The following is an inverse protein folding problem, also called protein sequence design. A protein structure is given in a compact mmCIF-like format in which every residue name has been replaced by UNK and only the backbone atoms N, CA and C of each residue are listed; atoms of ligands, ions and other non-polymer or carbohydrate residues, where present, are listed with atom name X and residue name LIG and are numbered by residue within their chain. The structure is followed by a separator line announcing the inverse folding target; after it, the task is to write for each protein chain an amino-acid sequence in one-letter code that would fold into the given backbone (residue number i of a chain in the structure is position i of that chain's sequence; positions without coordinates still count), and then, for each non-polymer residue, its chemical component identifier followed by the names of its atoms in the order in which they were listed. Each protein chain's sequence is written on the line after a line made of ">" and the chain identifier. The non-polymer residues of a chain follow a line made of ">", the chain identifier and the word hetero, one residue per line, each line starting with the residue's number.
data_IF_259232750434
#
_entry.id   IF_259232750434
#
_cell.length_a   1.000
_cell.length_b   1.000
_cell.length_c   1.000
_cell.angle_alpha   90.00
_cell.angle_beta   90.00
_cell.angle_gamma   90.00
#
_symmetry.space_group_name_H-M   'P 1'
#
loop_
_entity.id
_entity.type
_entity.pdbx_description
1 polymer ?
#
# COMPACT_ATOMS: atom_id res chain seq x y z
N UNK A 1 -1.62 -53.25 2.34
CA UNK A 1 -1.44 -53.22 0.58
C UNK A 1 -1.88 -51.54 0.43
N UNK A 2 -1.45 -50.81 0.52
CA UNK A 2 -1.02 -49.51 -0.08
C UNK A 2 -0.03 -48.61 0.05
N UNK A 3 -0.19 -47.85 -0.92
CA UNK A 3 0.83 -46.27 -1.24
C UNK A 3 1.98 -46.71 -1.84
N UNK A 4 1.91 -47.53 -2.57
CA UNK A 4 3.41 -48.04 -3.38
C UNK A 4 2.83 -47.79 -4.89
N UNK A 5 1.66 -47.04 -5.22
CA UNK A 5 1.40 -46.80 -6.90
C UNK A 5 1.31 -45.49 -7.25
N UNK A 6 1.83 -44.44 -6.20
CA UNK A 6 1.46 -43.01 -6.42
C UNK A 6 2.76 -42.69 -7.02
N UNK A 7 3.64 -43.16 -6.88
CA UNK A 7 5.01 -42.32 -6.87
C UNK A 7 5.70 -42.61 -8.62
N UNK A 8 5.12 -43.32 -9.16
CA UNK A 8 5.82 -43.49 -10.49
C UNK A 8 4.82 -42.85 -11.58
N UNK A 9 4.32 -41.46 -11.17
CA UNK A 9 4.16 -40.02 -12.06
C UNK A 9 5.09 -39.23 -11.76
N UNK A 10 6.37 -39.17 -10.48
CA UNK A 10 7.25 -37.76 -10.44
C UNK A 10 8.11 -38.43 -10.80
N UNK A 11 8.56 -38.53 -12.33
CA UNK A 11 9.81 -38.64 -12.97
C UNK A 11 10.15 -37.41 -13.19
N UNK A 12 11.30 -37.17 -13.36
CA UNK A 12 12.04 -35.98 -13.82
C UNK A 12 11.53 -34.25 -13.87
N UNK A 13 12.69 -33.88 -12.30
CA UNK A 13 12.94 -32.67 -12.59
C UNK A 13 14.37 -32.40 -11.86
N UNK A 14 15.67 -32.45 -12.48
CA UNK A 14 16.39 -32.19 -12.16
C UNK A 14 16.90 -30.56 -12.70
N UNK A 15 16.76 -29.87 -11.54
CA UNK A 15 16.98 -28.18 -11.52
C UNK A 15 18.13 -28.03 -11.78
N UNK A 16 19.25 -27.53 -12.50
CA UNK A 16 20.65 -26.80 -12.16
C UNK A 16 20.04 -25.41 -12.67
N UNK A 17 20.51 -24.95 -11.37
CA UNK A 17 21.04 -23.48 -11.11
C UNK A 17 21.88 -22.98 -12.54
N UNK A 18 21.95 -22.36 -13.78
CA UNK A 18 22.17 -22.00 -14.16
C UNK A 18 22.19 -21.59 -15.81
N UNK A 19 21.64 -20.84 -15.84
CA UNK A 19 21.19 -19.40 -16.47
C UNK A 19 20.12 -18.66 -16.84
N UNK A 20 19.57 -18.04 -15.70
CA UNK A 20 18.98 -16.74 -15.98
C UNK A 20 18.91 -16.00 -16.87
N UNK A 21 18.18 -16.36 -18.01
CA UNK A 21 18.59 -14.94 -18.87
C UNK A 21 17.68 -14.09 -18.66
N UNK A 22 17.93 -12.85 -19.34
CA UNK A 22 17.11 -11.54 -19.09
C UNK A 22 15.86 -12.00 -20.26
N UNK A 23 14.85 -12.69 -19.86
CA UNK A 23 13.07 -12.22 -20.67
C UNK A 23 11.98 -12.89 -19.90
N UNK A 24 11.98 -12.87 -18.61
CA UNK A 24 10.60 -13.39 -18.22
C UNK A 24 9.64 -12.39 -17.88
N UNK A 25 9.99 -11.10 -17.44
CA UNK A 25 9.34 -9.90 -16.83
C UNK A 25 8.65 -9.48 -18.05
N UNK A 26 8.87 -9.22 -19.32
CA UNK A 26 8.39 -8.98 -20.59
C UNK A 26 7.31 -9.28 -21.39
N UNK A 27 7.31 -10.84 -21.34
CA UNK A 27 6.50 -11.65 -21.75
C UNK A 27 5.15 -12.23 -21.25
N UNK A 28 4.64 -11.55 -20.34
CA UNK A 28 3.23 -11.68 -19.70
C UNK A 28 2.19 -10.61 -20.02
N UNK A 29 2.76 -9.47 -20.37
CA UNK A 29 2.21 -8.60 -20.83
C UNK A 29 1.43 -8.64 -21.46
N UNK A 30 1.30 -9.33 -22.85
CA UNK A 30 1.23 -9.51 -24.24
C UNK A 30 0.07 -10.63 -24.31
N UNK A 31 -0.52 -11.47 -23.52
CA UNK A 31 -1.62 -12.09 -24.05
C UNK A 31 -2.93 -12.57 -23.09
N UNK A 32 -3.71 -11.51 -22.78
CA UNK A 32 -4.61 -11.28 -21.99
C UNK A 32 -5.85 -10.17 -22.83
N UNK A 33 -6.47 -10.36 -23.67
CA UNK A 33 -7.40 -8.92 -23.90
C UNK A 33 -7.02 -7.79 -23.92
N UNK A 34 -7.13 -7.24 -25.89
CA UNK A 34 -7.43 -6.31 -26.21
C UNK A 34 -7.61 -4.65 -25.34
N UNK A 35 -6.81 -4.88 -24.27
CA UNK A 35 -6.77 -3.07 -24.12
C UNK A 35 -5.88 -2.66 -25.00
N UNK A 36 -6.02 -2.02 -26.12
CA UNK A 36 -5.46 -0.77 -26.78
C UNK A 36 -4.66 0.03 -25.75
N UNK A 37 -3.24 0.49 -25.77
CA UNK A 37 -2.91 1.82 -24.88
C UNK A 37 -3.39 2.95 -25.00
N UNK A 38 -4.37 3.16 -26.25
CA UNK A 38 -4.67 4.24 -26.65
C UNK A 38 -6.29 4.14 -26.18
N UNK A 39 -6.82 2.76 -25.53
CA UNK A 39 -8.25 3.04 -24.33
C UNK A 39 -7.43 3.04 -23.00
N UNK A 40 -6.30 2.85 -22.84
CA UNK A 40 -6.29 3.16 -21.27
C UNK A 40 -5.75 4.41 -21.85
N UNK A 41 -5.41 5.41 -22.29
CA UNK A 41 -5.15 6.52 -22.43
C UNK A 41 -6.38 7.39 -22.85
N UNK A 42 -7.53 7.11 -23.33
CA UNK A 42 -9.34 7.55 -23.86
C UNK A 42 -9.57 7.76 -21.84
N UNK A 43 -8.76 7.35 -20.86
CA UNK A 43 -9.08 7.40 -19.47
C UNK A 43 -8.78 8.74 -19.29
N UNK A 44 -10.31 9.57 -18.55
CA UNK A 44 -9.76 11.04 -17.79
C UNK A 44 -8.41 11.01 -17.24
N UNK A 45 -7.86 12.12 -17.58
CA UNK A 45 -6.31 12.24 -16.72
C UNK A 45 -6.48 11.63 -15.27
N UNK A 46 -7.48 11.87 -14.66
CA UNK A 46 -7.64 11.59 -12.89
C UNK A 46 -7.04 10.06 -12.94
N UNK A 47 -8.02 9.24 -13.92
CA UNK A 47 -8.43 7.69 -13.25
C UNK A 47 -6.46 7.26 -13.92
N UNK A 48 -5.82 7.50 -14.71
CA UNK A 48 -4.68 7.07 -15.17
C UNK A 48 -3.34 7.53 -13.72
N UNK A 49 -3.56 8.41 -13.31
CA UNK A 49 -2.53 8.59 -12.12
C UNK A 49 -3.48 8.51 -11.01
N UNK A 50 -4.35 8.10 -10.81
CA UNK A 50 -4.59 6.72 -9.66
C UNK A 50 -3.90 5.59 -10.12
N UNK A 51 -3.91 5.17 -11.11
CA UNK A 51 -3.44 3.70 -11.42
C UNK A 51 -2.15 3.78 -11.73
N UNK A 52 -1.56 4.57 -12.05
CA UNK A 52 -0.17 4.71 -11.75
C UNK A 52 0.83 4.86 -10.53
N UNK A 53 -0.11 4.76 -9.38
CA UNK A 53 0.34 4.60 -7.86
C UNK A 53 0.74 2.62 -7.59
N UNK A 54 -0.10 2.08 -8.28
CA UNK A 54 -0.11 0.63 -8.03
C UNK A 54 1.23 0.44 -8.68
N UNK A 55 1.85 0.56 -10.15
CA UNK A 55 3.35 0.38 -10.50
C UNK A 55 4.25 1.51 -9.35
N UNK A 56 4.28 2.42 -9.17
CA UNK A 56 5.18 3.67 -8.41
C UNK A 56 5.09 2.67 -6.79
N UNK A 57 3.74 1.72 -6.19
CA UNK A 57 4.26 0.98 -5.08
C UNK A 57 4.86 -0.48 -4.94
N UNK A 58 5.18 -0.67 -5.96
CA UNK A 58 5.57 -1.69 -6.37
C UNK A 58 7.27 -1.68 -6.66
N UNK A 59 7.46 -0.36 -7.51
CA UNK A 59 8.67 0.17 -7.59
C UNK A 59 9.26 0.64 -6.15
N UNK A 60 8.80 1.17 -5.32
CA UNK A 60 9.17 1.60 -4.17
C UNK A 60 9.27 0.52 -3.37
N UNK A 61 8.16 -0.99 -3.34
CA UNK A 61 8.96 -1.84 -2.39
C UNK A 61 10.01 -2.80 -3.04
N UNK A 62 10.25 -2.82 -4.30
CA UNK A 62 11.42 -3.27 -5.48
C UNK A 62 12.94 -2.45 -4.99
N UNK A 63 12.33 -1.01 -4.61
CA UNK A 63 13.89 -0.07 -4.16
C UNK A 63 14.10 -0.73 -2.80
N UNK A 64 12.95 -0.81 -1.83
CA UNK A 64 13.52 -1.69 0.01
C UNK A 64 14.06 -2.52 -0.36
N UNK A 65 13.54 -3.56 -1.09
CA UNK A 65 14.14 -5.16 -1.06
C UNK A 65 15.18 -5.11 -1.74
N UNK A 66 15.76 -5.16 -3.01
CA UNK A 66 17.03 -4.88 -4.26
C UNK A 66 17.65 -4.57 -2.94
N UNK A 67 19.25 -5.18 -3.71
CA UNK A 67 20.39 -4.96 -3.22
C UNK A 67 20.80 -3.57 -4.38
N UNK A 68 20.38 -2.45 -4.11
CA UNK A 68 20.99 -1.63 -5.16
C UNK A 68 21.68 -0.38 -4.05
N UNK A 69 22.62 -0.02 -4.45
CA UNK A 69 23.25 1.11 -4.24
C UNK A 69 22.42 2.13 -4.08
N UNK A 70 22.39 3.09 -3.16
CA UNK A 70 21.20 3.92 -3.40
C UNK A 70 19.72 3.97 -3.23
N UNK A 71 19.41 2.59 -2.71
CA UNK A 71 18.45 1.58 -2.88
C UNK A 71 16.75 2.16 -1.91
N UNK A 72 17.74 2.68 -0.83
CA UNK A 72 16.88 3.16 0.12
C UNK A 72 16.28 4.71 -0.05
N UNK A 73 17.30 5.09 -0.26
CA UNK A 73 17.12 6.53 -0.85
C UNK A 73 16.41 6.89 -2.18
N UNK A 74 16.33 5.91 -2.96
CA UNK A 74 15.81 5.85 -4.09
C UNK A 74 13.78 5.85 -3.75
N UNK A 75 14.50 4.79 -2.80
CA UNK A 75 12.63 4.33 -2.56
C UNK A 75 11.82 5.52 -1.82
N UNK A 76 12.36 6.00 -0.94
CA UNK A 76 12.29 7.13 -0.23
C UNK A 76 11.80 8.69 -1.06
N UNK A 77 12.59 8.79 -1.86
CA UNK A 77 12.41 9.82 -3.38
C UNK A 77 11.04 9.59 -3.80
N UNK A 78 11.37 8.35 -4.14
CA UNK A 78 9.80 7.51 -5.08
C UNK A 78 8.24 7.96 -4.18
N UNK A 79 8.29 7.44 -2.96
CA UNK A 79 7.38 7.84 -2.37
C UNK A 79 6.98 9.33 -2.05
N UNK A 80 8.04 9.77 -1.90
CA UNK A 80 7.95 11.65 -2.11
C UNK A 80 6.93 11.83 -3.50
N UNK A 81 7.61 11.51 -4.11
CA UNK A 81 7.35 11.99 -5.28
C UNK A 81 5.79 11.02 -6.32
N UNK A 82 5.64 10.01 -5.16
CA UNK A 82 4.19 9.48 -5.79
C UNK A 82 3.09 10.12 -4.76
N UNK A 83 3.64 10.42 -3.47
CA UNK A 83 2.82 11.39 -2.74
C UNK A 83 2.20 12.93 -3.15
N UNK A 84 3.24 13.43 -3.45
CA UNK A 84 3.18 15.16 -3.91
C UNK A 84 2.27 14.57 -6.03
N UNK A 85 2.47 13.64 -6.11
CA UNK A 85 1.51 13.41 -7.51
C UNK A 85 0.13 13.15 -6.95
N UNK A 86 -0.20 12.07 -5.77
CA UNK A 86 -1.55 12.35 -4.96
C UNK A 86 -2.11 13.77 -5.30
N UNK A 87 -1.72 14.63 -4.24
CA UNK A 87 -1.91 15.92 -3.97
C UNK A 87 -2.07 16.58 -5.08
N UNK A 88 -1.09 17.01 -5.83
CA UNK A 88 -1.00 17.73 -7.31
C UNK A 88 -2.34 17.01 -8.21
N UNK A 89 -2.66 16.11 -8.21
CA UNK A 89 -3.32 15.70 -9.45
C UNK A 89 -4.86 15.26 -8.80
N UNK A 90 -4.93 15.14 -7.44
CA UNK A 90 -6.08 15.26 -6.78
C UNK A 90 -6.78 17.10 -6.59
N UNK A 91 -6.09 17.97 -6.61
CA UNK A 91 -6.29 19.21 -7.03
C UNK A 91 -7.22 19.49 -8.40
N UNK A 92 -6.26 19.20 -9.62
CA UNK A 92 -6.43 18.70 -11.09
C UNK A 92 -7.68 18.35 -11.44
N UNK A 93 -7.82 17.03 -10.52
CA UNK A 93 -9.27 15.85 -11.01
C UNK A 93 -10.12 16.19 -10.61
N UNK A 94 -10.40 17.26 -9.54
CA UNK A 94 -12.20 18.50 -8.91
C UNK A 94 -12.54 19.19 -9.95
N UNK A 95 -11.73 19.79 -10.89
CA UNK A 95 -12.24 20.42 -12.12
C UNK A 95 -13.02 19.27 -13.17
N UNK A 96 -12.42 18.94 -13.20
CA UNK A 96 -12.44 17.92 -14.79
C UNK A 96 -14.31 17.34 -14.47
N UNK A 97 -15.01 16.84 -13.39
CA UNK A 97 -16.56 16.95 -13.59
C UNK A 97 -16.76 15.84 -14.27
N UNK A 98 -16.04 14.67 -14.83
CA UNK A 98 -16.45 13.42 -15.52
C UNK A 98 -16.17 12.07 -15.13
N UNK A 99 -16.49 11.84 -14.21
CA UNK A 99 -15.98 10.29 -13.22
C UNK A 99 -16.54 9.67 -12.98
N UNK A 100 -16.84 8.90 -13.59
CA UNK A 100 -18.13 7.32 -13.44
C UNK A 100 -17.86 7.24 -11.88
N UNK A 101 -19.32 6.88 -11.59
CA UNK A 101 -19.22 6.12 -9.89
C UNK A 101 -18.57 4.87 -10.03
N UNK A 102 -18.09 3.86 -10.81
CA UNK A 102 -17.10 3.07 -10.59
C UNK A 102 -15.52 3.77 -10.70
N UNK A 103 -15.69 4.58 -11.25
CA UNK A 103 -14.35 5.04 -11.50
C UNK A 103 -13.58 5.70 -9.95
N UNK A 104 -14.72 6.18 -9.34
CA UNK A 104 -14.46 7.16 -7.74
C UNK A 104 -14.49 5.75 -7.22
N UNK A 105 -14.72 4.97 -7.21
CA UNK A 105 -14.68 4.01 -6.01
C UNK A 105 -13.11 3.31 -6.09
N UNK A 106 -13.12 2.63 -7.58
CA UNK A 106 -11.49 2.26 -7.57
C UNK A 106 -10.47 2.85 -7.53
N UNK A 107 -10.33 4.44 -7.78
CA UNK A 107 -9.59 5.68 -7.06
C UNK A 107 -9.15 5.00 -5.40
N UNK A 108 -10.75 5.12 -4.92
CA UNK A 108 -10.66 4.90 -3.41
C UNK A 108 -10.48 4.08 -2.98
N UNK A 109 -10.23 2.95 -3.64
CA UNK A 109 -9.33 1.56 -3.21
C UNK A 109 -7.83 1.45 -3.65
N UNK A 110 -7.86 1.46 -4.94
CA UNK A 110 -6.17 1.74 -5.37
C UNK A 110 -5.61 2.96 -4.31
N UNK A 111 -5.85 4.16 -3.68
CA UNK A 111 -5.17 4.88 -2.83
C UNK A 111 -4.84 3.75 -1.31
N UNK A 112 -6.10 3.37 -0.98
CA UNK A 112 -5.67 2.20 0.12
C UNK A 112 -4.90 1.03 0.04
N UNK A 113 -4.66 0.99 -1.28
CA UNK A 113 -3.68 -0.51 -1.51
C UNK A 113 -2.22 -0.34 -1.34
N UNK A 114 -2.19 1.28 -1.57
CA UNK A 114 -0.69 1.55 -1.84
C UNK A 114 -0.29 1.96 -0.19
N UNK A 115 -1.26 2.80 -0.31
CA UNK A 115 -0.78 2.71 1.93
C UNK A 115 -0.73 1.67 2.26
N UNK A 116 -1.60 0.53 2.66
CA UNK A 116 -1.83 -0.27 3.04
C UNK A 116 -0.24 -1.59 2.52
N UNK A 117 0.32 -1.75 0.99
CA UNK A 117 1.14 -2.79 0.53
C UNK A 117 2.25 -1.81 1.12
N UNK A 118 2.65 -0.85 1.03
CA UNK A 118 3.59 -0.41 1.59
C UNK A 118 3.82 -0.48 3.42
N UNK A 119 2.78 -0.33 4.16
CA UNK A 119 2.96 -0.94 5.70
C UNK A 119 3.56 -2.20 5.46
N UNK A 120 2.66 -2.77 4.91
CA UNK A 120 3.22 -4.36 4.92
C UNK A 120 4.42 -4.78 4.68
N UNK A 121 4.98 -4.21 3.22
CA UNK A 121 6.69 -3.75 2.91
C UNK A 121 7.28 -3.16 4.28
N UNK A 122 6.86 -2.39 4.93
CA UNK A 122 8.13 -1.91 6.36
C UNK A 122 7.92 -2.72 7.19
N UNK A 123 6.56 -3.88 7.41
CA UNK A 123 7.22 -4.75 8.44
C UNK A 123 7.71 -5.80 8.39
N UNK A 124 7.94 -5.99 7.17
CA UNK A 124 9.03 -7.00 6.45
C UNK A 124 10.03 -6.65 6.48
N UNK A 125 10.35 -5.58 6.27
CA UNK A 125 11.97 -4.81 5.43
C UNK A 125 12.95 -4.52 6.95
N UNK A 126 12.34 -4.77 8.16
CA UNK A 126 13.10 -4.70 9.14
C UNK A 126 13.43 -3.61 9.98
N UNK A 127 12.07 -2.54 9.51
CA UNK A 127 12.05 -1.01 10.11
C UNK A 127 11.56 -0.98 11.69
N UNK A 128 10.67 -2.06 12.10
CA UNK A 128 10.22 -2.19 13.74
C UNK A 128 10.82 -3.37 14.35
N UNK A 129 12.19 -3.29 14.18
CA UNK A 129 13.52 -4.30 14.79
C UNK A 129 12.54 -5.13 15.72
N UNK A 130 12.61 -4.98 17.29
CA UNK A 130 12.21 -6.25 17.98
C UNK A 130 10.84 -6.21 17.93
N UNK A 131 9.82 -5.27 17.39
CA UNK A 131 8.58 -5.00 17.37
C UNK A 131 8.09 -5.61 16.26
N UNK A 132 8.14 -6.08 15.40
CA UNK A 132 8.08 -7.03 14.29
C UNK A 132 6.58 -7.60 14.13
N UNK A 133 6.92 -8.50 15.38
CA UNK A 133 5.12 -9.43 15.39
C UNK A 133 3.90 -8.51 15.68
N UNK A 134 4.31 -7.23 16.48
CA UNK A 134 3.16 -6.32 17.28
C UNK A 134 2.95 -5.37 15.54
N UNK A 135 3.99 -5.16 15.21
CA UNK A 135 3.68 -4.06 14.40
C UNK A 135 3.10 -4.84 13.27
N UNK A 136 2.57 -5.93 12.64
CA UNK A 136 2.26 -7.06 11.90
C UNK A 136 0.68 -7.40 12.26
N UNK A 137 0.64 -7.25 13.93
CA UNK A 137 -1.18 -7.65 14.11
C UNK A 137 -1.41 -6.43 14.12
N UNK A 138 -0.75 -5.04 14.28
CA UNK A 138 -1.19 -3.26 14.19
C UNK A 138 -1.90 -3.68 12.52
N UNK A 139 -1.09 -3.52 11.95
CA UNK A 139 -1.09 -3.34 10.25
C UNK A 139 -2.69 -4.63 9.92
N UNK A 140 -2.68 -5.09 10.16
CA UNK A 140 -3.43 -6.33 9.88
C UNK A 140 -4.82 -5.81 10.57
N UNK A 141 -5.15 -5.10 11.42
CA UNK A 141 -5.83 -4.55 12.37
C UNK A 141 -6.28 -3.26 11.51
N UNK A 142 -5.37 -2.20 10.93
CA UNK A 142 -5.82 -1.63 10.21
C UNK A 142 -6.57 -1.81 8.74
N UNK A 143 -5.60 -2.66 8.11
CA UNK A 143 -6.31 -3.32 6.97
C UNK A 143 -7.52 -4.10 7.02
N UNK A 144 -7.72 -4.73 8.23
CA UNK A 144 -9.31 -5.29 8.41
C UNK A 144 -10.65 -4.14 8.44
N UNK A 145 -10.01 -3.45 9.39
CA UNK A 145 -10.72 -2.13 9.28
C UNK A 145 -10.90 -1.48 8.20
N UNK A 146 -10.02 -0.73 7.38
CA UNK A 146 -9.83 -0.31 6.29
C UNK A 146 -10.99 -0.58 5.54
N UNK A 147 -11.17 -1.93 5.13
CA UNK A 147 -11.79 -2.69 4.15
C UNK A 147 -13.10 -3.04 4.62
N UNK A 148 -13.51 -3.37 5.88
CA UNK A 148 -15.02 -3.35 6.62
C UNK A 148 -15.33 -1.96 6.73
N UNK A 149 -15.03 -0.95 6.98
CA UNK A 149 -15.78 0.47 6.78
C UNK A 149 -16.19 0.63 5.27
N UNK A 150 -14.57 0.86 4.45
CA UNK A 150 -15.15 1.06 3.01
C UNK A 150 -16.47 0.04 2.22
N UNK A 151 -16.46 -0.76 3.09
CA UNK A 151 -17.38 -2.05 2.19
C UNK A 151 -18.60 -1.75 3.34
N UNK A 152 -18.74 -1.80 4.42
CA UNK A 152 -20.37 -1.13 4.98
C UNK A 152 -20.99 -0.03 4.38
N UNK A 153 -20.34 1.38 4.67
CA UNK A 153 -20.42 2.17 3.85
C UNK A 153 -21.04 2.07 2.03
N UNK A 154 -20.31 1.88 1.55
CA UNK A 154 -20.68 1.17 0.20
C UNK A 154 -21.77 0.15 0.15
N UNK A 155 -22.05 -0.60 1.00
CA UNK A 155 -23.57 -0.95 0.54
C UNK A 155 -24.56 -0.29 1.36
N UNK A 156 -24.34 0.60 2.57
CA UNK A 156 -25.55 1.82 3.02
C UNK A 156 -25.50 2.47 1.52
N UNK A 157 -24.80 2.86 1.00
CA UNK A 157 -24.57 4.22 -0.04
C UNK A 157 -25.68 3.25 -1.71
N UNK A 158 -25.89 2.00 -1.29
CA UNK A 158 -26.32 1.39 -2.16
C UNK A 158 -28.17 1.24 -1.72
N UNK A 159 -27.79 1.25 -0.47
CA UNK A 159 -29.79 1.32 0.47
C UNK A 159 -29.90 2.45 0.26
N UNK A 160 -29.66 3.46 0.03
CA UNK A 160 -30.11 4.94 0.03
C UNK A 160 -29.35 5.87 1.01
N UNK A 161 -28.87 5.29 2.51
CA UNK A 161 -28.59 5.53 3.39
C UNK A 161 -26.70 6.12 3.03
N UNK A 162 -26.96 7.64 3.38
CA UNK A 162 -25.83 8.36 3.40
C UNK A 162 -25.55 8.09 4.45
N UNK A 163 -23.74 7.47 4.58
CA UNK A 163 -23.14 7.29 5.89
C UNK A 163 -22.20 8.80 5.71
N UNK A 164 -22.27 9.43 6.43
CA UNK A 164 -21.57 10.88 6.72
C UNK A 164 -19.84 10.43 6.74
N UNK A 165 -19.25 10.93 6.82
CA UNK A 165 -17.62 10.82 6.23
C UNK A 165 -17.20 11.28 7.66
N UNK A 166 -17.17 11.05 8.49
CA UNK A 166 -15.98 11.62 9.88
C UNK A 166 -14.73 11.52 9.78
N UNK A 167 -14.96 12.71 10.03
CA UNK A 167 -13.60 14.10 9.97
C UNK A 167 -12.58 12.94 10.47
N UNK A 168 -12.42 12.01 11.18
CA UNK A 168 -10.91 11.23 11.69
C UNK A 168 -10.43 10.98 10.48
N UNK A 169 -11.26 10.54 9.55
CA UNK A 169 -10.13 10.00 8.37
C UNK A 169 -9.52 10.57 7.18
N UNK A 170 -9.30 11.94 7.54
CA UNK A 170 -7.96 12.65 7.09
C UNK A 170 -7.06 12.71 7.94
N UNK A 171 -7.06 12.63 9.41
CA UNK A 171 -5.94 12.88 10.40
C UNK A 171 -5.70 10.96 10.66
N UNK A 172 -6.69 10.29 9.76
CA UNK A 172 -5.94 8.95 10.16
C UNK A 172 -4.52 8.63 8.54
N UNK A 173 -5.10 9.77 7.41
CA UNK A 173 -3.88 9.06 6.34
C UNK A 173 -2.85 10.00 6.43
N UNK A 174 -3.05 11.52 7.19
CA UNK A 174 -2.01 12.08 7.37
C UNK A 174 -0.77 10.92 8.45
N UNK A 175 -1.52 10.58 9.48
CA UNK A 175 -0.62 9.50 10.32
C UNK A 175 0.16 8.65 9.07
N UNK A 176 -0.30 8.05 8.77
CA UNK A 176 -0.30 6.70 7.77
C UNK A 176 0.53 7.16 6.62
N UNK A 177 0.65 7.85 5.80
CA UNK A 177 1.84 8.63 5.30
C UNK A 177 3.18 9.69 5.54
N UNK A 178 3.01 9.89 6.47
CA UNK A 178 3.80 10.46 7.61
C UNK A 178 4.65 9.53 8.15
N UNK A 179 3.92 8.16 8.97
CA UNK A 179 4.62 6.98 9.34
C UNK A 179 5.13 6.31 8.18
N UNK A 180 4.52 6.34 7.35
CA UNK A 180 5.87 5.55 6.04
C UNK A 180 6.55 6.57 5.67
N UNK A 181 6.92 7.48 5.49
CA UNK A 181 7.81 8.89 5.04
C UNK A 181 9.05 8.75 6.26
N UNK A 182 9.00 8.72 7.19
CA UNK A 182 9.77 8.75 8.35
C UNK A 182 10.24 7.70 8.49
N UNK A 183 9.84 6.54 8.83
CA UNK A 183 10.40 5.23 8.27
C UNK A 183 11.31 4.83 7.34
N UNK A 184 10.93 5.53 5.90
CA UNK A 184 11.31 5.26 4.55
C UNK A 184 12.89 6.11 5.04
N UNK A 185 12.63 7.50 5.33
CA UNK A 185 13.79 8.85 5.44
C UNK A 185 14.90 7.72 6.76
N UNK A 186 14.48 7.61 7.70
CA UNK A 186 15.22 6.63 8.66
C UNK A 186 15.89 5.82 8.04
N UNK A 187 15.28 4.75 7.33
CA UNK A 187 15.94 3.44 6.15
C UNK A 187 17.46 4.32 5.61
N UNK A 188 16.92 5.27 4.70
CA UNK A 188 17.65 6.25 3.83
C UNK A 188 19.11 6.58 4.73
N UNK A 189 18.83 7.91 6.31
CA UNK A 189 19.61 7.70 6.88
C UNK A 189 21.12 6.94 7.57
N UNK A 190 19.87 5.98 7.64
CA UNK A 190 20.78 4.51 8.44
C UNK A 190 22.29 3.95 6.83
N UNK A 191 21.17 3.63 6.00
CA UNK A 191 21.65 2.52 5.06
C UNK A 191 22.75 3.30 4.06
N UNK A 192 22.43 4.61 3.63
CA UNK A 192 23.01 5.23 2.30
C UNK A 192 23.63 6.53 3.06
N UNK A 193 23.69 7.11 4.22
CA UNK A 193 24.19 8.13 4.61
C UNK A 193 24.54 8.26 6.13
N UNK A 194 24.79 6.55 6.31
CA UNK A 194 25.93 6.43 7.75
C UNK A 194 26.62 6.99 8.48
N UNK A 195 27.31 8.14 8.00
CA UNK A 195 28.85 8.68 7.96
C UNK A 195 28.24 10.39 8.62
N UNK A 196 27.27 10.67 8.02
CA UNK A 196 26.63 12.24 7.85
C UNK A 196 25.70 12.14 8.77
N UNK A 197 24.91 11.43 9.23
CA UNK A 197 24.33 12.02 10.86
C UNK A 197 24.58 11.16 11.69
N UNK A 198 24.60 12.06 13.16
CA UNK A 198 25.06 11.92 14.52
C UNK A 198 23.58 10.58 14.86
N UNK A 199 24.29 10.00 15.29
CA UNK A 199 23.35 8.69 15.59
C UNK A 199 22.18 9.18 16.52
N UNK A 200 22.35 10.04 16.68
CA UNK A 200 20.96 10.76 17.85
C UNK A 200 20.13 11.22 16.71
N UNK A 201 20.55 11.89 15.98
CA UNK A 201 19.59 12.12 14.85
C UNK A 201 18.37 11.48 14.31
N UNK A 202 19.56 10.23 13.93
CA UNK A 202 18.78 8.66 13.22
C UNK A 202 17.94 7.73 14.17
N UNK A 203 18.20 7.97 15.18
CA UNK A 203 17.42 7.40 16.64
C UNK A 203 16.28 8.29 16.84
N UNK A 204 15.75 9.64 16.39
CA UNK A 204 14.77 10.47 16.81
C UNK A 204 14.40 10.18 15.26
N UNK A 205 14.75 10.33 14.52
CA UNK A 205 14.20 10.22 13.03
C UNK A 205 13.19 8.83 13.01
N UNK A 206 13.57 7.48 13.56
CA UNK A 206 12.75 6.43 14.01
C UNK A 206 12.05 6.63 14.64
N UNK A 207 12.14 6.95 16.32
CA UNK A 207 11.23 7.11 17.11
C UNK A 207 9.70 8.35 16.42
N UNK A 208 9.97 9.09 15.58
CA UNK A 208 8.92 9.99 15.23
C UNK A 208 8.42 8.93 14.01
N UNK A 209 8.94 8.12 13.14
CA UNK A 209 7.90 7.38 12.32
C UNK A 209 7.36 6.11 12.51
N UNK A 210 7.96 5.55 14.35
CA UNK A 210 7.27 5.02 15.01
C UNK A 210 5.89 5.37 15.95
N UNK A 211 6.47 6.79 16.03
CA UNK A 211 4.95 7.49 16.95
C UNK A 211 3.84 7.60 15.77
N UNK A 212 4.01 8.19 14.45
CA UNK A 212 3.17 8.40 13.95
C UNK A 212 2.41 6.95 13.49
N UNK A 213 3.25 6.08 13.21
CA UNK A 213 2.62 4.52 12.93
C UNK A 213 1.37 4.44 14.03
N UNK A 214 2.03 4.20 15.51
CA UNK A 214 1.46 3.98 16.96
C UNK A 214 0.13 4.63 16.74
N UNK A 215 0.22 6.18 16.54
CA UNK A 215 -1.04 7.22 16.38
C UNK A 215 -1.40 6.36 15.52
N UNK A 216 -1.13 6.31 14.48
CA UNK A 216 -2.39 5.86 13.32
C UNK A 216 -3.13 4.61 13.63
N UNK A 217 -2.59 3.76 14.19
CA UNK A 217 -2.83 2.60 15.38
C UNK A 217 -3.96 2.86 15.68
N UNK A 218 -3.75 3.66 16.38
CA UNK A 218 -4.54 3.94 17.82
C UNK A 218 -5.86 4.77 17.07
N UNK A 219 -5.46 5.61 16.12
CA UNK A 219 -7.01 6.18 15.73
C UNK A 219 -7.68 5.30 14.79
N UNK A 220 -6.98 4.41 14.23
CA UNK A 220 -7.94 3.39 13.22
C UNK A 220 -8.51 2.39 14.00
N UNK A 221 -8.25 2.03 15.39
CA UNK A 221 -8.97 0.92 16.62
C UNK A 221 -9.90 2.16 16.66
N UNK A 222 -9.61 3.19 17.63
CA UNK A 222 -10.91 4.29 18.30
C UNK A 222 -11.93 4.64 17.16
N UNK A 223 -11.65 4.91 15.66
CA UNK A 223 -12.81 4.96 14.55
C UNK A 223 -13.68 3.67 14.60
N UNK A 224 -12.85 2.56 14.57
CA UNK A 224 -13.07 1.51 14.13
C UNK A 224 -14.62 1.08 15.27
N UNK A 225 -14.01 1.14 16.69
CA UNK A 225 -15.00 1.00 17.33
C UNK A 225 -15.85 1.79 17.21
N UNK A 226 -15.92 2.94 17.03
CA UNK A 226 -17.08 3.99 17.25
C UNK A 226 -18.34 3.79 16.28
N UNK A 227 -17.63 3.35 14.69
CA UNK A 227 -18.45 3.61 13.78
C UNK A 227 -19.34 2.19 13.90
N UNK A 228 -18.80 1.06 14.53
CA UNK A 228 -19.51 -0.31 15.03
C UNK A 228 -20.36 -0.22 16.26
N UNK A 229 -20.15 0.89 16.84
CA UNK A 229 -21.43 1.25 17.81
C UNK A 229 -22.51 2.17 17.48
N UNK A 230 -22.23 2.81 16.54
CA UNK A 230 -23.02 3.58 15.55
C UNK A 230 -23.86 3.18 14.96
N UNK A 231 -23.43 2.62 14.05
CA UNK A 231 -24.03 1.76 12.73
C UNK A 231 -24.22 0.22 12.85
N UNK A 232 -23.89 -0.53 14.29
CA UNK A 232 -24.04 -1.93 14.11
C UNK A 232 -25.87 -2.31 14.26
N UNK A 233 -26.70 -1.54 14.55
CA UNK A 233 -27.87 -1.24 14.04
C UNK A 233 -27.98 -1.51 12.59
N UNK A 234 -27.65 -1.10 11.46
CA UNK A 234 -27.78 -1.31 9.90
C UNK A 234 -27.58 -2.85 9.72
N UNK A 235 -26.36 -3.37 10.08
CA UNK A 235 -26.27 -4.81 9.79
C UNK A 235 -27.12 -5.69 10.37
N UNK A 236 -28.29 -5.52 11.14
CA UNK A 236 -29.52 -6.36 11.65
C UNK A 236 -30.16 -6.39 10.69
N UNK A 237 -30.29 -5.63 9.89
CA UNK A 237 -31.53 -5.84 8.70
C UNK A 237 -30.60 -5.88 7.33
#
# INVERSE_FOLDING_TARGET
>A
MGWDSLWEFAGDRRFPFSSFRRSVIFRYCLWAGGVSFSDFLRLNLPNILTISRVPAMFAIVAMMYGEFRWGATIAFWLFIAAALSDWLDGKLARESGQVSTFGRFMDAVIDKVMVVGLMVALVNGGYFMSWRITAMLCVLCVIGREFLISGLRMVAASKGVVVEADSGGKLKTFLQLNAIGWLLGWKMFAEDFGDVGSAQLNSIVHGVGLAFFAGSVILTVTSGWTYFRKHGHVVRD
#
